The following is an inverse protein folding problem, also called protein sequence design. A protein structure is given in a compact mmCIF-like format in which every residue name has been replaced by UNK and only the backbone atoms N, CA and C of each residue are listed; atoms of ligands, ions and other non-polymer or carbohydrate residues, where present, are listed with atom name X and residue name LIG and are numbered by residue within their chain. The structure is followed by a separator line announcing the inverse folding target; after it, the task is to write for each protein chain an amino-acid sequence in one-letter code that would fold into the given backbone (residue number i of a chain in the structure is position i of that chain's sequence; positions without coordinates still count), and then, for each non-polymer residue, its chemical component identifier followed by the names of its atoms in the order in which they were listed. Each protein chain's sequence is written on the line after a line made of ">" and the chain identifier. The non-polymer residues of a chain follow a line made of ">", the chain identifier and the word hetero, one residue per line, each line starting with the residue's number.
data_IF_424682480765
#
_entry.id   IF_424682480765
#
_cell.length_a   1.000
_cell.length_b   1.000
_cell.length_c   1.000
_cell.angle_alpha   90.00
_cell.angle_beta   90.00
_cell.angle_gamma   90.00
#
_symmetry.space_group_name_H-M   'P 1'
#
loop_
_entity.id
_entity.type
_entity.pdbx_description
1 polymer ?
#
# COMPACT_ATOMS: atom_id res chain seq x y z
N UNK A 1 -5.53 -22.70 15.37
CA UNK A 1 -6.19 -22.08 16.07
C UNK A 1 -5.02 -20.68 16.59
N UNK A 2 -5.62 -19.80 15.87
CA UNK A 2 -4.69 -18.48 14.90
C UNK A 2 -4.19 -18.47 13.83
N UNK A 3 -4.65 -18.35 12.80
CA UNK A 3 -4.70 -17.81 11.49
C UNK A 3 -5.24 -17.69 10.50
N UNK A 4 -6.10 -16.38 10.10
CA UNK A 4 -7.13 -16.07 9.05
C UNK A 4 -6.81 -16.51 7.23
N UNK A 5 -6.69 -17.48 7.42
CA UNK A 5 -6.40 -17.53 5.53
C UNK A 5 -8.04 -18.55 5.35
N UNK A 6 -8.99 -17.69 4.09
CA UNK A 6 -9.24 -18.77 2.76
C UNK A 6 -10.85 -17.89 2.72
N UNK A 7 -10.22 -17.53 1.58
CA UNK A 7 -10.75 -17.90 0.51
C UNK A 7 -11.75 -18.04 -0.52
N UNK A 8 -12.45 -17.93 -0.89
CA UNK A 8 -13.89 -18.26 -1.38
C UNK A 8 -13.58 -17.67 -2.81
N UNK A 9 -12.66 -18.31 -3.86
CA UNK A 9 -12.90 -18.33 -5.61
C UNK A 9 -13.63 -19.09 -5.91
N UNK A 10 -14.75 -18.39 -6.54
CA UNK A 10 -15.98 -19.66 -7.22
C UNK A 10 -15.15 -19.50 -9.04
N UNK A 11 -15.13 -21.06 -9.34
CA UNK A 11 -14.14 -21.63 -10.57
C UNK A 11 -15.70 -22.47 -11.12
N UNK A 12 -15.80 -21.99 -12.45
CA UNK A 12 -16.97 -22.76 -13.15
C UNK A 12 -16.10 -24.05 -14.20
N UNK A 13 -16.95 -24.63 -14.43
CA UNK A 13 -17.30 -25.43 -15.96
C UNK A 13 -16.15 -26.18 -16.58
N UNK A 14 -16.19 -27.20 -15.99
CA UNK A 14 -15.31 -28.41 -17.41
C UNK A 14 -15.83 -28.43 -18.80
N UNK A 15 -14.66 -28.07 -19.58
CA UNK A 15 -15.03 -29.31 -21.12
C UNK A 15 -13.76 -29.89 -21.73
N UNK A 16 -14.16 -31.18 -21.44
CA UNK A 16 -13.51 -31.94 -21.37
C UNK A 16 -12.99 -32.52 -22.88
N UNK A 17 -11.45 -33.29 -23.48
CA UNK A 17 -11.28 -33.92 -24.32
C UNK A 17 -10.43 -34.64 -23.99
N UNK A 18 -10.32 -36.40 -23.95
CA UNK A 18 -9.56 -37.77 -23.88
C UNK A 18 -8.75 -37.32 -24.84
N UNK A 19 -7.14 -37.85 -24.24
CA UNK A 19 -6.24 -38.14 -25.50
C UNK A 19 -5.02 -39.16 -24.43
N UNK A 20 -5.70 -40.49 -24.60
CA UNK A 20 -4.43 -41.45 -24.51
C UNK A 20 -3.63 -41.41 -23.35
N UNK A 21 -3.68 -43.22 -22.53
CA UNK A 21 -2.49 -43.74 -22.09
C UNK A 21 -2.18 -44.67 -23.12
N UNK A 22 -1.47 -45.36 -23.66
CA UNK A 22 -0.60 -46.67 -23.10
C UNK A 22 0.94 -46.60 -24.15
N UNK A 23 1.90 -46.92 -24.12
CA UNK A 23 2.85 -47.99 -23.32
C UNK A 23 3.76 -48.23 -23.70
N UNK A 24 5.28 -48.80 -23.21
CA UNK A 24 5.94 -49.54 -23.45
C UNK A 24 8.02 -49.04 -23.43
N UNK A 25 8.37 -49.96 -22.33
CA UNK A 25 9.74 -50.51 -22.31
C UNK A 25 10.75 -49.62 -22.78
N UNK A 26 11.62 -49.82 -21.73
CA UNK A 26 13.29 -49.69 -21.77
C UNK A 26 14.33 -50.03 -21.05
N UNK A 27 14.98 -50.62 -21.00
CA UNK A 27 16.04 -51.16 -19.95
C UNK A 27 17.34 -50.32 -19.67
N UNK A 28 18.13 -50.88 -18.73
CA UNK A 28 19.66 -50.87 -18.37
C UNK A 28 19.75 -49.61 -17.44
N UNK A 29 20.82 -49.54 -16.72
CA UNK A 29 21.75 -50.81 -16.14
C UNK A 29 22.84 -50.14 -15.59
N UNK A 30 23.61 -49.50 -14.69
CA UNK A 30 25.18 -49.46 -13.95
C UNK A 30 24.95 -48.88 -13.12
N UNK A 31 25.34 -49.62 -12.00
CA UNK A 31 26.48 -49.50 -10.56
C UNK A 31 27.29 -48.36 -11.28
N UNK A 32 28.26 -47.57 -9.82
CA UNK A 32 29.66 -48.07 -9.36
C UNK A 32 29.50 -46.73 -8.45
N UNK A 33 29.97 -47.55 -7.12
CA UNK A 33 30.90 -47.09 -6.29
C UNK A 33 30.69 -45.93 -5.46
N UNK A 34 30.60 -46.14 -4.40
CA UNK A 34 31.13 -45.65 -2.97
C UNK A 34 33.20 -45.67 -2.87
N UNK A 35 33.69 -44.43 -2.50
CA UNK A 35 34.79 -44.67 -1.73
C UNK A 35 35.26 -44.21 -0.64
N UNK A 36 35.14 -44.67 0.80
CA UNK A 36 35.69 -43.78 2.18
C UNK A 36 37.05 -44.08 1.66
N UNK A 37 37.43 -42.93 3.03
CA UNK A 37 38.81 -42.92 3.75
C UNK A 37 38.39 -41.60 5.24
N UNK A 38 38.22 -42.06 6.20
CA UNK A 38 38.99 -42.31 7.42
C UNK A 38 39.79 -41.15 7.66
N UNK A 39 39.87 -40.39 8.94
CA UNK A 39 39.76 -40.99 10.32
C UNK A 39 40.61 -40.28 10.89
N UNK A 40 40.29 -40.08 12.27
CA UNK A 40 41.45 -39.90 13.61
C UNK A 40 40.32 -39.89 14.90
N UNK A 41 40.94 -40.35 15.93
CA UNK A 41 40.50 -40.64 16.90
C UNK A 41 40.73 -39.68 18.03
N UNK A 42 40.06 -39.26 19.04
CA UNK A 42 39.64 -38.54 20.36
C UNK A 42 41.45 -38.27 21.23
N UNK A 43 41.47 -37.48 22.38
CA UNK A 43 40.95 -36.36 23.07
C UNK A 43 41.90 -36.77 24.09
N UNK A 44 41.64 -35.66 25.16
CA UNK A 44 40.82 -34.56 25.72
C UNK A 44 42.42 -33.22 26.69
N UNK A 45 41.84 -31.96 26.59
CA UNK A 45 41.97 -31.27 27.89
C UNK A 45 43.03 -30.23 27.63
N UNK A 46 42.47 -28.83 26.77
CA UNK A 46 42.88 -27.69 26.90
C UNK A 46 41.83 -26.61 26.97
N UNK A 47 41.67 -25.65 27.85
CA UNK A 47 40.45 -24.24 28.04
C UNK A 47 41.17 -23.97 26.35
N UNK A 48 39.93 -23.08 26.12
CA UNK A 48 40.18 -22.23 25.17
C UNK A 48 40.55 -20.84 25.18
N UNK A 49 41.63 -20.17 24.39
CA UNK A 49 42.41 -18.61 24.39
C UNK A 49 40.83 -17.87 24.30
N UNK A 50 40.80 -16.80 24.97
CA UNK A 50 40.11 -15.88 24.70
C UNK A 50 40.43 -14.93 24.06
N UNK A 51 40.06 -14.16 22.84
CA UNK A 51 39.80 -13.46 21.66
C UNK A 51 40.74 -12.43 22.51
N UNK A 52 41.46 -11.26 21.64
CA UNK A 52 41.84 -10.20 21.80
C UNK A 52 40.99 -9.10 21.39
N UNK A 53 40.56 -8.26 22.29
CA UNK A 53 39.70 -7.31 22.33
C UNK A 53 40.32 -6.02 21.45
N UNK A 54 39.09 -5.93 20.89
CA UNK A 54 39.57 -4.44 19.64
C UNK A 54 39.96 -3.65 20.51
N UNK A 55 40.83 -2.65 20.36
CA UNK A 55 41.29 -1.20 20.54
C UNK A 55 39.76 -0.29 21.22
N UNK A 56 40.11 0.15 22.56
CA UNK A 56 39.35 1.54 22.53
C UNK A 56 39.31 2.81 21.41
N UNK A 57 38.09 2.89 21.28
CA UNK A 57 37.71 4.28 20.34
C UNK A 57 36.94 4.61 21.52
N UNK A 58 37.14 6.59 21.58
CA UNK A 58 36.80 7.37 22.39
C UNK A 58 35.55 7.54 22.77
N UNK A 59 34.62 7.81 23.35
CA UNK A 59 33.30 8.28 24.10
C UNK A 59 33.07 9.67 23.17
N UNK A 60 32.32 10.05 22.19
CA UNK A 60 31.98 11.00 21.57
C UNK A 60 30.51 11.26 20.79
N UNK A 61 30.04 12.09 21.81
CA UNK A 61 28.40 12.46 21.48
C UNK A 61 28.05 11.75 20.53
N UNK A 62 26.35 11.46 20.44
CA UNK A 62 25.63 11.13 19.29
C UNK A 62 25.07 12.67 18.93
N UNK A 63 25.78 12.17 16.63
CA UNK A 63 24.78 13.26 16.50
C UNK A 63 23.76 11.86 15.86
N UNK A 64 22.76 12.14 15.65
CA UNK A 64 21.71 11.88 14.63
C UNK A 64 21.95 12.22 13.56
N UNK A 65 22.33 11.29 12.78
CA UNK A 65 22.68 11.57 11.10
C UNK A 65 21.13 11.77 10.52
N UNK A 66 20.41 13.05 10.69
CA UNK A 66 19.55 13.55 9.70
C UNK A 66 20.03 13.74 8.59
N UNK A 67 19.59 12.64 7.86
CA UNK A 67 19.77 12.33 5.85
C UNK A 67 18.75 13.37 5.69
N UNK A 68 19.62 14.48 5.36
CA UNK A 68 19.68 15.94 4.28
C UNK A 68 19.45 15.27 2.87
N UNK A 69 18.50 15.14 2.61
CA UNK A 69 18.59 15.00 0.91
C UNK A 69 19.32 16.19 0.19
N UNK A 70 20.53 15.99 -0.22
CA UNK A 70 21.08 17.17 -0.26
C UNK A 70 21.03 17.24 -2.17
N UNK A 71 19.40 16.38 -2.70
CA UNK A 71 19.91 16.15 -4.16
C UNK A 71 19.44 18.02 -4.51
N UNK A 72 19.64 18.64 -5.59
CA UNK A 72 19.01 19.73 -6.01
C UNK A 72 17.78 19.70 -6.22
N UNK A 73 16.60 20.35 -5.83
CA UNK A 73 15.41 19.89 -6.25
C UNK A 73 15.43 20.36 -8.07
N UNK A 74 15.24 19.57 -8.54
CA UNK A 74 15.00 19.69 -10.15
C UNK A 74 14.15 20.54 -10.57
N UNK A 75 14.42 21.77 -10.63
CA UNK A 75 13.93 22.86 -11.47
C UNK A 75 12.79 22.85 -12.61
N UNK A 76 12.15 21.72 -12.17
CA UNK A 76 11.00 21.26 -13.21
C UNK A 76 9.97 22.26 -14.10
N UNK A 77 9.93 23.52 -13.34
CA UNK A 77 9.62 24.84 -13.78
C UNK A 77 10.68 25.63 -15.00
N UNK A 78 11.41 25.47 -15.33
CA UNK A 78 11.94 26.37 -16.16
C UNK A 78 12.43 25.60 -17.24
N UNK A 79 12.53 24.61 -17.24
CA UNK A 79 13.00 23.67 -18.87
C UNK A 79 11.59 23.53 -19.53
N UNK A 80 11.75 23.35 -21.02
CA UNK A 80 10.79 23.22 -21.88
C UNK A 80 10.30 22.10 -21.52
N UNK A 81 8.92 21.29 -21.29
CA UNK A 81 8.33 20.19 -21.29
C UNK A 81 9.13 18.76 -22.54
N UNK A 82 9.06 19.60 -23.35
CA UNK A 82 9.55 18.90 -24.71
C UNK A 82 11.30 17.85 -24.46
N UNK A 83 12.27 18.96 -23.73
CA UNK A 83 13.18 18.87 -23.75
C UNK A 83 13.81 17.89 -22.64
N UNK A 84 12.81 17.29 -21.59
CA UNK A 84 13.02 16.71 -21.00
C UNK A 84 12.96 15.41 -20.91
N UNK A 85 11.74 15.07 -21.73
CA UNK A 85 11.70 13.36 -22.33
C UNK A 85 12.96 13.12 -22.56
N UNK A 86 13.27 13.78 -23.79
CA UNK A 86 14.43 13.48 -24.22
C UNK A 86 15.76 12.86 -23.27
N UNK A 87 15.75 13.41 -22.37
CA UNK A 87 16.54 12.91 -21.03
C UNK A 87 16.26 11.85 -20.29
N UNK A 88 15.23 11.39 -20.75
CA UNK A 88 14.65 10.15 -19.18
C UNK A 88 13.83 9.19 -20.18
N UNK A 89 16.00 8.31 -20.55
CA UNK A 89 15.33 6.98 -21.59
C UNK A 89 14.09 5.84 -20.46
N UNK A 90 13.21 5.91 -20.83
CA UNK A 90 12.22 5.30 -20.44
C UNK A 90 11.07 6.01 -20.13
N UNK A 91 10.31 7.08 -20.75
CA UNK A 91 9.15 8.02 -20.93
C UNK A 91 8.46 7.32 -21.82
N UNK A 92 7.13 7.65 -21.63
CA UNK A 92 5.99 6.97 -23.07
C UNK A 92 6.33 7.84 -24.20
N UNK A 93 6.74 7.40 -25.32
CA UNK A 93 6.93 8.08 -26.57
C UNK A 93 5.79 9.51 -26.85
N UNK A 94 4.41 9.09 -26.13
CA UNK A 94 3.02 9.67 -26.41
C UNK A 94 2.39 10.41 -25.19
N UNK A 95 3.38 10.90 -24.17
CA UNK A 95 3.02 11.09 -22.65
C UNK A 95 2.08 12.15 -22.78
N UNK A 96 1.16 12.30 -21.70
CA UNK A 96 0.30 13.59 -21.81
C UNK A 96 1.04 14.85 -21.35
N UNK A 97 2.12 15.61 -22.05
CA UNK A 97 2.55 16.60 -21.83
C UNK A 97 1.66 18.34 -21.10
N UNK A 98 0.70 18.30 -21.53
CA UNK A 98 -0.12 19.13 -21.06
C UNK A 98 -0.57 19.16 -19.46
N UNK A 99 -0.96 17.56 -19.29
CA UNK A 99 -0.92 17.20 -17.78
C UNK A 99 -0.33 17.33 -17.14
N UNK A 100 0.74 17.37 -17.39
CA UNK A 100 2.09 16.94 -16.81
C UNK A 100 2.99 18.38 -16.47
N UNK A 101 2.46 19.33 -17.33
CA UNK A 101 2.68 20.40 -17.05
C UNK A 101 1.87 21.24 -15.96
N UNK A 102 0.87 21.01 -16.35
CA UNK A 102 -0.27 21.22 -15.14
C UNK A 102 0.07 20.94 -13.51
N UNK A 103 0.12 19.90 -13.75
CA UNK A 103 0.68 19.18 -12.10
C UNK A 103 2.07 19.70 -11.63
N UNK A 104 2.99 19.54 -12.47
CA UNK A 104 4.36 20.46 -12.10
C UNK A 104 3.86 21.36 -11.75
N UNK A 105 3.53 22.66 -12.31
CA UNK A 105 3.12 23.86 -11.93
C UNK A 105 2.25 24.15 -10.80
N UNK A 106 0.90 23.12 -10.60
CA UNK A 106 0.77 23.51 -9.29
C UNK A 106 0.83 22.77 -7.95
N UNK A 107 1.56 21.66 -8.12
CA UNK A 107 1.80 21.10 -7.20
C UNK A 107 3.66 21.14 -6.46
N UNK A 108 3.98 21.71 -7.31
CA UNK A 108 5.69 22.07 -7.10
C UNK A 108 6.05 22.70 -5.94
N UNK A 109 4.99 23.51 -5.30
CA UNK A 109 5.70 23.72 -3.94
C UNK A 109 5.18 22.92 -2.84
N UNK A 110 3.90 22.42 -2.86
CA UNK A 110 3.90 21.24 -2.30
C UNK A 110 4.94 20.19 -2.04
N UNK A 111 6.02 20.09 -2.50
CA UNK A 111 6.82 18.55 -2.69
C UNK A 111 6.39 17.49 -2.68
N UNK A 112 5.76 17.14 -4.20
CA UNK A 112 5.12 16.09 -4.28
C UNK A 112 6.51 14.80 -4.75
N UNK A 113 5.63 13.71 -4.43
CA UNK A 113 6.99 12.50 -4.74
C UNK A 113 7.15 12.72 -6.44
N UNK A 114 8.34 12.25 -6.55
CA UNK A 114 8.70 12.56 -8.20
C UNK A 114 7.42 11.88 -9.20
N UNK A 115 6.72 10.37 -8.48
CA UNK A 115 6.22 9.17 -9.50
C UNK A 115 4.66 9.99 -9.45
N UNK A 116 4.34 10.84 -8.46
CA UNK A 116 3.23 12.00 -8.31
C UNK A 116 3.13 12.64 -9.38
N UNK A 117 4.69 13.63 -10.05
CA UNK A 117 4.51 14.44 -11.17
C UNK A 117 4.35 12.87 -12.20
N UNK A 118 5.17 12.22 -12.29
CA UNK A 118 5.70 11.69 -13.64
C UNK A 118 4.25 10.25 -13.96
N UNK A 119 3.24 10.36 -12.91
CA UNK A 119 2.13 9.50 -13.63
C UNK A 119 0.92 10.43 -14.35
N UNK A 120 1.44 11.91 -14.26
CA UNK A 120 0.56 12.85 -15.16
C UNK A 120 0.84 12.60 -16.33
N UNK A 121 1.76 11.78 -16.77
CA UNK A 121 2.14 11.79 -18.33
C UNK A 121 1.54 10.17 -18.95
N UNK A 122 0.83 9.43 -17.96
CA UNK A 122 0.31 8.25 -18.28
C UNK A 122 -1.35 8.47 -18.09
N UNK A 123 -1.53 8.12 -19.46
CA UNK A 123 -3.13 7.98 -19.63
C UNK A 123 -3.74 6.03 -19.42
N UNK A 124 -3.30 5.40 -19.21
CA UNK A 124 -3.80 4.38 -19.09
C UNK A 124 -2.28 3.43 -18.16
N UNK A 125 -2.57 2.29 -16.97
CA UNK A 125 -2.27 1.25 -15.93
C UNK A 125 -1.15 0.93 -17.03
N UNK A 126 -1.35 0.45 -18.25
CA UNK A 126 0.22 -0.10 -19.41
C UNK A 126 1.15 0.69 -19.50
N UNK A 127 1.29 2.06 -19.19
CA UNK A 127 2.51 2.60 -19.66
C UNK A 127 3.45 3.03 -18.06
N UNK A 128 2.59 2.95 -16.71
CA UNK A 128 3.30 2.39 -15.52
C UNK A 128 3.77 0.82 -15.52
N UNK A 129 3.34 0.13 -16.45
CA UNK A 129 3.90 -1.62 -16.36
C UNK A 129 4.86 -1.55 -16.96
N UNK A 130 4.72 -0.41 -18.24
CA UNK A 130 6.26 -0.54 -19.29
C UNK A 130 7.23 0.47 -18.45
N UNK A 131 6.91 1.47 -17.85
CA UNK A 131 7.89 1.66 -17.54
C UNK A 131 8.93 1.18 -16.17
N UNK A 132 7.82 0.37 -14.85
CA UNK A 132 8.12 -0.38 -14.14
C UNK A 132 9.00 -1.63 -14.86
N UNK A 133 9.10 -2.73 -15.86
CA UNK A 133 9.73 -3.44 -16.74
C UNK A 133 10.69 -2.72 -17.36
N UNK A 134 11.32 -1.18 -17.31
CA UNK A 134 12.42 -0.50 -18.39
C UNK A 134 13.26 -0.02 -17.25
N UNK A 135 12.23 0.34 -16.30
CA UNK A 135 13.02 1.26 -14.60
C UNK A 135 13.03 0.59 -13.86
N UNK A 136 13.09 -0.68 -13.80
CA UNK A 136 12.00 -1.48 -12.04
C UNK A 136 11.91 -0.72 -11.23
N UNK A 137 11.01 0.14 -11.27
CA UNK A 137 10.70 1.10 -10.32
C UNK A 137 10.36 0.11 -8.69
N UNK A 138 10.18 0.76 -8.07
CA UNK A 138 9.64 0.14 -6.54
C UNK A 138 8.44 -0.32 -6.43
N UNK A 139 8.06 -1.19 -6.04
CA UNK A 139 6.36 -1.46 -5.46
C UNK A 139 5.83 -0.08 -5.34
N UNK A 140 6.32 0.28 -4.31
CA UNK A 140 5.71 1.86 -3.45
C UNK A 140 5.45 2.72 -4.69
N UNK A 141 6.11 3.14 -5.47
CA UNK A 141 6.09 3.59 -7.08
C UNK A 141 5.43 3.80 -7.71
N UNK A 142 4.45 2.24 -8.17
CA UNK A 142 4.28 1.78 -9.02
C UNK A 142 2.98 1.42 -8.65
N UNK A 143 2.90 1.14 -7.51
CA UNK A 143 1.40 1.55 -6.68
C UNK A 143 0.69 3.09 -6.81
N UNK A 144 1.51 3.70 -6.31
CA UNK A 144 1.25 5.16 -6.26
C UNK A 144 0.52 5.29 -7.51
N UNK A 145 1.46 5.36 -8.34
CA UNK A 145 1.35 5.67 -10.12
C UNK A 145 -0.09 5.12 -10.30
N UNK A 146 -0.66 4.23 -10.01
CA UNK A 146 -1.68 2.75 -10.33
C UNK A 146 -2.86 3.87 -9.61
N UNK A 147 -2.36 4.08 -8.48
CA UNK A 147 -3.66 5.08 -7.24
C UNK A 147 -3.97 6.26 -7.86
N UNK A 148 -2.83 7.09 -8.31
CA UNK A 148 -3.13 8.50 -9.13
C UNK A 148 -4.05 7.70 -10.47
N UNK A 149 -3.61 7.12 -11.43
CA UNK A 149 -4.25 7.02 -12.51
C UNK A 149 -5.88 6.88 -12.07
N UNK A 150 -6.32 6.14 -11.28
CA UNK A 150 -7.29 5.68 -11.09
C UNK A 150 -8.40 6.63 -10.61
N UNK A 151 -7.76 7.22 -9.66
CA UNK A 151 -8.37 8.21 -8.62
C UNK A 151 -8.15 9.69 -8.91
N UNK A 152 -7.64 10.12 -9.68
CA UNK A 152 -7.14 11.60 -10.15
C UNK A 152 -8.25 12.01 -10.83
N UNK A 153 -9.41 11.74 -11.19
CA UNK A 153 -11.02 12.56 -11.97
C UNK A 153 -11.57 12.08 -10.66
N UNK A 154 -11.81 10.72 -9.95
CA UNK A 154 -12.82 10.56 -9.35
C UNK A 154 -12.98 10.73 -8.16
N UNK A 155 -11.98 11.18 -7.45
CA UNK A 155 -11.57 11.23 -5.72
C UNK A 155 -11.47 12.58 -6.05
N UNK A 156 -12.41 13.49 -5.77
CA UNK A 156 -12.40 14.78 -6.27
C UNK A 156 -13.11 15.74 -4.93
N UNK A 157 -12.56 16.85 -4.37
CA UNK A 157 -13.48 17.32 -3.30
C UNK A 157 -15.21 17.68 -3.68
N UNK A 158 -15.75 17.39 -2.61
CA UNK A 158 -17.31 17.87 -2.31
C UNK A 158 -17.62 19.34 -2.62
N UNK A 159 -18.60 19.46 -4.38
CA UNK A 159 -18.94 20.60 -4.02
C UNK A 159 -19.91 21.22 -3.57
N UNK A 160 -20.33 20.48 -2.41
CA UNK A 160 -21.79 20.98 -1.55
C UNK A 160 -20.73 21.73 -0.37
N UNK A 161 -19.53 21.89 -0.43
CA UNK A 161 -19.35 22.96 0.35
C UNK A 161 -19.04 22.44 2.19
N UNK A 162 -20.34 22.12 2.29
CA UNK A 162 -19.66 21.32 4.16
C UNK A 162 -19.09 20.87 4.30
N UNK A 163 -18.05 19.39 3.41
CA UNK A 163 -16.89 18.84 3.89
C UNK A 163 -16.37 18.58 2.87
N UNK A 164 -15.38 19.19 2.11
CA UNK A 164 -15.04 19.47 1.23
C UNK A 164 -13.67 18.21 1.20
N UNK A 165 -13.56 17.93 2.00
CA UNK A 165 -12.20 16.70 2.56
C UNK A 165 -13.01 15.52 2.79
N UNK A 166 -14.53 15.02 2.99
CA UNK A 166 -14.84 14.05 3.50
C UNK A 166 -14.65 12.64 2.87
N UNK A 167 -14.97 13.02 1.28
CA UNK A 167 -14.88 11.93 0.15
C UNK A 167 -13.51 11.77 0.38
N UNK A 168 -12.31 12.25 0.92
CA UNK A 168 -11.08 11.50 0.81
C UNK A 168 -11.11 11.08 2.57
N UNK A 169 -11.27 11.38 3.32
CA UNK A 169 -11.47 10.51 4.48
C UNK A 169 -11.85 9.41 4.45
N UNK A 170 -13.47 9.40 3.82
CA UNK A 170 -13.99 7.98 3.34
C UNK A 170 -12.87 7.19 2.72
N UNK A 171 -12.63 7.54 1.55
CA UNK A 171 -11.19 6.58 0.82
C UNK A 171 -10.50 6.05 1.77
N UNK A 172 -9.57 6.72 2.80
CA UNK A 172 -9.09 6.44 3.92
C UNK A 172 -9.15 5.63 5.11
N UNK A 173 -10.68 5.78 4.97
CA UNK A 173 -11.58 4.97 6.49
C UNK A 173 -12.26 3.59 6.08
N UNK A 174 -12.16 3.58 4.52
CA UNK A 174 -12.45 2.31 3.77
C UNK A 174 -11.39 1.18 3.22
N UNK A 175 -10.42 1.77 2.74
CA UNK A 175 -9.28 1.38 2.34
C UNK A 175 -8.55 0.37 3.69
N UNK A 176 -8.46 -0.99 2.87
CA UNK A 176 -7.47 -2.15 3.66
C UNK A 176 -6.01 -2.01 3.76
N UNK A 177 -5.36 -0.47 2.71
CA UNK A 177 -4.14 -0.25 2.73
C UNK A 177 -3.54 0.19 3.27
N UNK A 178 -2.18 0.08 4.11
CA UNK A 178 -1.99 1.06 4.93
C UNK A 178 -1.11 2.03 5.01
N UNK A 179 -1.26 2.65 3.56
CA UNK A 179 -0.78 3.59 3.16
C UNK A 179 -1.49 4.95 2.41
N UNK A 180 -3.06 4.23 2.18
CA UNK A 180 -4.01 4.83 1.37
C UNK A 180 -3.36 6.52 2.04
N UNK A 181 -3.58 6.85 3.70
CA UNK A 181 -3.20 8.26 3.56
C UNK A 181 -2.08 9.25 3.00
N UNK A 182 -1.55 8.15 2.51
CA UNK A 182 -0.14 9.12 2.57
C UNK A 182 -0.61 9.22 0.84
N UNK A 183 -1.43 7.81 0.22
CA UNK A 183 -2.07 7.96 -1.26
C UNK A 183 -2.42 9.32 -1.82
N UNK A 184 -3.36 9.37 -0.32
CA UNK A 184 -4.25 9.97 -0.73
C UNK A 184 -3.77 11.65 -0.70
N UNK A 185 -2.97 12.11 0.53
CA UNK A 185 -1.93 13.04 0.44
C UNK A 185 -1.39 13.49 -1.15
N UNK A 186 -0.70 12.61 -1.49
CA UNK A 186 -0.14 12.80 -2.95
C UNK A 186 -1.19 12.86 -4.02
N UNK A 187 -2.34 12.53 -3.94
CA UNK A 187 -3.68 12.82 -5.03
C UNK A 187 -3.77 14.27 -4.51
N UNK A 188 -4.03 14.92 -3.69
CA UNK A 188 -3.97 16.28 -3.16
C UNK A 188 -3.39 17.20 -3.38
N UNK A 189 -2.20 16.48 -3.84
CA UNK A 189 -0.88 17.71 -4.34
C UNK A 189 -1.01 17.25 -5.50
N UNK A 190 -1.15 16.22 -6.70
CA UNK A 190 -1.30 15.92 -7.76
C UNK A 190 -3.09 17.36 -8.24
N UNK A 191 -3.44 17.28 -7.82
CA UNK A 191 -4.99 18.11 -7.61
C UNK A 191 -4.42 19.61 -7.69
N UNK A 192 -3.52 20.13 -6.51
CA UNK A 192 -3.94 21.28 -6.70
C UNK A 192 -3.94 21.43 -5.03
N UNK A 193 -4.59 20.64 -4.52
CA UNK A 193 -5.77 21.18 -3.50
C UNK A 193 -5.08 21.43 -2.14
N UNK A 194 -3.84 22.66 -2.01
CA UNK A 194 -3.43 23.11 -0.96
C UNK A 194 -4.14 22.45 0.71
N UNK A 195 -5.45 23.56 0.29
CA UNK A 195 -5.87 24.19 1.63
C UNK A 195 -5.97 22.31 2.36
N UNK A 196 -6.83 21.67 1.53
CA UNK A 196 -7.61 19.67 1.88
C UNK A 196 -5.85 19.33 2.06
N UNK A 197 -4.96 19.04 1.51
CA UNK A 197 -3.63 18.53 1.98
C UNK A 197 -3.79 19.17 3.32
N UNK A 198 -3.03 20.50 3.41
CA UNK A 198 -3.28 20.80 5.29
C UNK A 198 -3.94 20.27 6.40
N UNK A 199 -5.06 20.36 5.77
CA UNK A 199 -6.86 19.20 6.72
C UNK A 199 -6.06 17.83 6.91
N UNK A 200 -5.59 17.31 5.63
CA UNK A 200 -5.65 15.79 5.43
C UNK A 200 -4.56 15.38 6.41
N UNK A 201 -3.04 16.22 6.26
CA UNK A 201 -2.17 15.87 6.98
C UNK A 201 -2.01 15.96 8.49
N UNK A 202 -3.45 17.21 9.34
CA UNK A 202 -3.54 17.48 10.18
C UNK A 202 -4.59 16.37 11.07
N UNK A 203 -5.18 15.15 9.97
CA UNK A 203 -6.28 14.53 10.45
C UNK A 203 -5.53 13.73 11.17
N UNK A 204 -6.12 13.07 12.44
CA UNK A 204 -5.56 11.77 12.88
C UNK A 204 -6.40 10.79 12.51
N UNK A 205 -6.26 9.41 12.09
CA UNK A 205 -7.01 8.58 11.59
C UNK A 205 -8.29 8.31 13.05
N UNK A 206 -9.32 8.17 13.16
CA UNK A 206 -10.03 8.14 14.01
C UNK A 206 -10.29 6.68 13.91
N UNK A 207 -10.21 5.95 15.05
CA UNK A 207 -10.98 4.54 15.23
C UNK A 207 -12.52 4.34 15.10
N UNK A 208 -12.91 3.34 14.79
CA UNK A 208 -14.28 2.77 14.89
C UNK A 208 -14.33 2.31 16.23
N UNK A 209 -15.39 3.09 17.28
CA UNK A 209 -14.95 2.56 18.43
C UNK A 209 -15.81 1.40 18.90
N UNK A 210 -16.74 0.85 18.31
CA UNK A 210 -17.35 -0.36 18.26
C UNK A 210 -17.09 -1.44 18.09
N UNK A 211 -16.97 -3.07 18.80
CA UNK A 211 -16.56 -4.23 18.69
C UNK A 211 -17.42 -5.17 18.48
N UNK A 212 -16.97 -6.53 17.72
CA UNK A 212 -18.06 -7.39 18.13
C UNK A 212 -18.20 -7.86 18.77
N UNK A 213 -17.50 -7.50 19.82
CA UNK A 213 -17.63 -8.59 21.22
C UNK A 213 -18.85 -7.15 22.18
N UNK A 214 -19.02 -6.18 21.85
CA UNK A 214 -19.80 -5.26 22.12
C UNK A 214 -21.27 -5.41 22.15
N UNK A 215 -21.54 -6.24 20.68
CA UNK A 215 -22.92 -7.10 19.86
C UNK A 215 -22.94 -8.38 20.73
N UNK A 216 -22.02 -8.87 21.12
CA UNK A 216 -22.14 -9.99 21.50
C UNK A 216 -22.43 -10.05 23.47
N UNK A 217 -22.02 -9.05 23.62
CA UNK A 217 -22.52 -8.53 24.97
C UNK A 217 -24.04 -8.06 25.25
N UNK A 218 -24.57 -7.27 24.09
CA UNK A 218 -26.00 -7.08 24.01
C UNK A 218 -26.79 -8.32 23.24
N UNK A 219 -26.37 -9.18 23.55
CA UNK A 219 -27.14 -11.07 23.52
C UNK A 219 -27.05 -11.57 21.56
N UNK A 220 -26.00 -10.67 21.25
CA UNK A 220 -26.28 -11.13 19.56
C UNK A 220 -25.05 -12.00 19.10
N UNK A 221 -25.50 -13.27 18.96
CA UNK A 221 -25.00 -14.34 18.80
C UNK A 221 -24.28 -14.58 17.72
N UNK A 222 -25.09 -14.43 16.72
CA UNK A 222 -24.93 -15.02 14.88
C UNK A 222 -23.37 -13.88 14.29
N UNK A 223 -22.69 -14.03 14.07
CA UNK A 223 -21.87 -14.04 12.94
C UNK A 223 -22.25 -12.99 11.84
N UNK A 224 -23.26 -13.51 10.85
CA UNK A 224 -23.13 -12.57 9.94
C UNK A 224 -24.34 -11.65 10.44
N UNK A 225 -25.00 -11.20 11.93
CA UNK A 225 -26.16 -10.45 12.22
C UNK A 225 -24.98 -9.28 12.46
N UNK A 226 -24.16 -9.71 13.41
CA UNK A 226 -23.19 -9.29 13.90
C UNK A 226 -22.18 -7.75 13.14
N UNK A 227 -21.83 -9.20 11.52
CA UNK A 227 -21.16 -8.37 10.36
C UNK A 227 -22.06 -7.12 9.82
N UNK A 228 -23.36 -7.31 9.86
CA UNK A 228 -24.36 -7.08 9.32
C UNK A 228 -24.29 -5.33 10.33
N UNK A 229 -24.68 -5.56 11.29
CA UNK A 229 -24.67 -4.78 12.31
C UNK A 229 -23.40 -3.32 12.67
N UNK A 230 -22.13 -4.03 12.42
CA UNK A 230 -21.00 -3.45 12.80
C UNK A 230 -20.82 -2.14 11.40
N UNK A 231 -21.56 -3.04 10.04
CA UNK A 231 -21.42 -2.26 8.85
C UNK A 231 -22.16 -1.07 9.34
N UNK A 232 -23.71 -1.17 9.66
CA UNK A 232 -24.76 -0.29 9.98
C UNK A 232 -24.00 0.95 10.79
N UNK A 233 -23.61 0.32 11.70
CA UNK A 233 -22.88 1.49 12.77
C UNK A 233 -21.56 2.52 12.13
N UNK A 234 -21.29 1.61 11.25
CA UNK A 234 -19.98 2.21 10.45
C UNK A 234 -20.61 3.71 9.80
N UNK A 235 -21.61 3.48 8.55
CA UNK A 235 -22.20 4.14 8.23
C UNK A 235 -22.44 5.48 9.02
N UNK A 236 -23.42 5.04 9.27
CA UNK A 236 -23.96 6.23 10.75
C UNK A 236 -22.49 6.94 11.29
N UNK A 237 -21.14 6.36 11.86
CA UNK A 237 -19.90 7.01 12.03
C UNK A 237 -19.63 7.79 11.29
N UNK A 238 -19.75 7.94 10.07
CA UNK A 238 -19.82 8.39 8.72
C UNK A 238 -20.18 9.51 8.54
N UNK A 239 -21.42 9.08 8.89
CA UNK A 239 -22.40 9.97 8.44
C UNK A 239 -22.38 11.51 9.73
N UNK A 240 -21.78 10.98 10.98
CA UNK A 240 -21.14 11.62 12.28
C UNK A 240 -19.91 12.41 11.72
N UNK A 241 -19.49 12.24 10.60
CA UNK A 241 -18.01 13.14 10.31
C UNK A 241 -17.38 12.07 11.22
N UNK A 242 -17.29 11.19 11.61
CA UNK A 242 -16.14 10.46 12.72
C UNK A 242 -16.17 10.58 14.07
N UNK A 243 -17.21 11.32 14.29
CA UNK A 243 -17.43 11.93 15.92
C UNK A 243 -18.06 11.03 16.86
N UNK A 244 -19.40 10.22 16.21
CA UNK A 244 -20.22 9.63 17.10
C UNK A 244 -19.20 8.58 18.31
N UNK A 245 -19.81 8.62 19.60
CA UNK A 245 -18.93 7.37 20.32
C UNK A 245 -19.66 6.25 20.76
N UNK A 246 -18.94 5.13 21.10
CA UNK A 246 -19.35 3.86 21.19
C UNK A 246 -20.83 3.97 21.86
N UNK A 247 -21.10 4.74 23.09
CA UNK A 247 -22.00 4.34 23.87
C UNK A 247 -23.34 4.89 22.45
N UNK A 248 -23.04 6.13 21.97
CA UNK A 248 -24.59 6.90 21.17
C UNK A 248 -24.01 5.68 20.03
N UNK A 249 -23.41 4.74 19.35
CA UNK A 249 -24.00 4.34 18.26
C UNK A 249 -24.15 2.96 18.63
N UNK A 250 -23.94 2.24 19.97
CA UNK A 250 -24.95 1.45 20.46
C UNK A 250 -26.28 1.74 20.85
N UNK A 251 -26.86 2.68 21.53
CA UNK A 251 -28.22 2.95 21.36
C UNK A 251 -28.97 3.13 20.32
N UNK A 252 -28.36 2.94 19.39
CA UNK A 252 -29.20 2.81 18.13
C UNK A 252 -29.70 1.50 17.55
N UNK A 253 -28.84 0.26 18.01
CA UNK A 253 -29.38 -0.56 17.35
C UNK A 253 -30.49 -1.23 18.72
N UNK A 254 -30.18 -0.81 19.72
CA UNK A 254 -31.31 -1.26 21.07
C UNK A 254 -32.24 -0.37 20.37
N UNK A 255 -32.90 0.78 19.80
CA UNK A 255 -33.71 1.26 19.39
C UNK A 255 -34.58 0.55 18.01
N UNK A 256 -33.49 0.27 17.20
CA UNK A 256 -33.99 -1.30 16.14
C UNK A 256 -34.98 -2.33 16.87
N UNK A 257 -34.21 -3.29 17.98
CA UNK A 257 -34.95 -3.68 18.22
C UNK A 257 -36.50 -4.07 18.89
N UNK A 258 -36.51 -2.58 19.47
CA UNK A 258 -37.66 -2.10 20.32
C UNK A 258 -38.73 -2.02 19.28
N UNK A 259 -38.60 -1.81 17.66
CA UNK A 259 -39.62 -1.28 16.86
C UNK A 259 -39.80 -2.02 16.41
N UNK A 260 -39.23 -3.60 16.50
CA UNK A 260 -39.61 -4.46 15.32
C UNK A 260 -40.32 -5.69 16.18
#
# INVERSE_FOLDING_TARGET
>A
QVLWEDSGEIRGARCGHAGRHTGERGRTGRDLRREDLGGAEEDPGGKPRPSPDPPDLPAGGGAAHRWVDHRPRPVWGSLPVSSMLDLLPGLPEKGNLEEFSRVCSQAGHLSPRPMTLLSALFSHPDGVQNLDLRLKISREEKALALFLLKERKTLTADLSEQEPLKPFQDYVIDSRETDAHRKVCELLKYQGEERLLAQMERWTLPRFPVSGHDLRRMGISSGKEIGRILQELRERWKESGYQAGKEELLNTVSRSEAAE
#
